data_IF_709215419442
#
_entry.id   IF_709215419442
#
_cell.length_a   1.000
_cell.length_b   1.000
_cell.length_c   1.000
_cell.angle_alpha   90.00
_cell.angle_beta   90.00
_cell.angle_gamma   90.00
#
_symmetry.space_group_name_H-M   'P 1'
#
loop_
_entity.id
_entity.type
_entity.pdbx_description
1 polymer ?
#
# COMPACT_ATOMS: atom_id res chain seq x y z
N UNK A 1 -5.58 -24.08 -12.15
CA UNK A 1 -5.03 -24.57 -10.48
C UNK A 1 -4.47 -23.86 -9.67
N UNK A 2 -2.82 -23.42 -10.04
CA UNK A 2 -2.10 -22.94 -9.10
C UNK A 2 -2.39 -21.54 -8.60
N UNK A 3 -3.11 -21.11 -9.75
CA UNK A 3 -3.61 -19.76 -9.42
C UNK A 3 -4.43 -19.54 -8.33
N UNK A 4 -5.26 -20.56 -8.08
CA UNK A 4 -6.37 -20.67 -6.65
C UNK A 4 -5.39 -20.38 -5.55
N UNK A 5 -4.39 -20.45 -5.51
CA UNK A 5 -3.58 -20.42 -4.48
C UNK A 5 -3.21 -19.48 -3.70
N UNK A 6 -3.05 -17.95 -4.74
CA UNK A 6 -2.75 -16.63 -4.75
C UNK A 6 -4.11 -16.11 -4.23
N UNK A 7 -5.15 -16.39 -4.28
CA UNK A 7 -5.93 -16.07 -3.71
C UNK A 7 -6.24 -16.47 -2.00
N UNK A 8 -6.63 -17.90 -2.03
CA UNK A 8 -6.48 -18.77 -0.80
C UNK A 8 -5.70 -17.84 0.15
N UNK A 9 -4.19 -17.05 -0.32
CA UNK A 9 -3.62 -17.14 0.73
C UNK A 9 -4.08 -15.59 1.51
N UNK A 10 -4.70 -15.10 1.22
CA UNK A 10 -5.62 -13.81 1.73
C UNK A 10 -6.83 -14.01 2.54
N UNK A 11 -6.68 -13.51 3.58
CA UNK A 11 -7.46 -13.56 4.76
C UNK A 11 -9.17 -13.21 4.17
N UNK A 12 -10.11 -13.38 4.58
CA UNK A 12 -11.21 -12.67 4.17
C UNK A 12 -11.28 -11.03 3.77
N UNK A 13 -10.57 -11.01 5.53
CA UNK A 13 -10.70 -9.33 5.91
C UNK A 13 -9.99 -8.02 4.75
N UNK A 14 -8.92 -8.93 4.44
CA UNK A 14 -7.97 -8.26 3.62
C UNK A 14 -8.20 -8.44 2.46
N UNK A 15 -9.33 -9.50 1.70
CA UNK A 15 -9.97 -9.55 0.50
C UNK A 15 -11.28 -8.27 0.63
N UNK A 16 -12.02 -8.59 1.88
CA UNK A 16 -12.93 -7.54 1.89
C UNK A 16 -12.70 -6.22 2.17
N UNK A 17 -11.60 -5.80 2.72
CA UNK A 17 -11.23 -4.58 2.92
C UNK A 17 -10.44 -3.55 1.66
N UNK A 18 -9.79 -4.64 1.21
CA UNK A 18 -8.77 -3.55 -0.44
C UNK A 18 -9.63 -2.80 -1.14
N UNK A 19 -10.46 -2.84 -1.52
CA UNK A 19 -11.55 -1.68 -2.47
C UNK A 19 -11.20 -0.84 -1.37
N UNK A 20 -11.86 -0.63 -0.64
CA UNK A 20 -12.37 0.46 0.28
C UNK A 20 -10.75 0.68 0.37
N UNK A 21 -9.82 0.20 0.77
CA UNK A 21 -8.57 1.15 1.69
C UNK A 21 -8.14 1.61 0.23
N UNK A 22 -7.56 0.84 -0.84
CA UNK A 22 -7.58 1.86 -2.23
C UNK A 22 -8.12 2.69 -2.88
N UNK A 23 -9.16 2.43 -2.68
CA UNK A 23 -10.05 4.08 -3.22
C UNK A 23 -9.94 4.86 -2.39
N UNK A 24 -9.75 5.02 -0.97
CA UNK A 24 -9.45 5.70 0.24
C UNK A 24 -8.51 6.41 0.27
N UNK A 25 -7.09 5.66 -0.15
CA UNK A 25 -5.52 6.19 0.27
C UNK A 25 -5.25 6.73 -1.29
N UNK A 26 -6.51 6.37 -2.67
CA UNK A 26 -5.74 7.11 -4.18
C UNK A 26 -6.44 8.09 -3.88
N UNK A 27 -7.46 8.24 -3.25
CA UNK A 27 -8.58 9.64 -3.67
C UNK A 27 -7.62 10.34 -2.26
N UNK A 28 -8.22 10.11 -1.04
CA UNK A 28 -7.30 10.89 -0.01
C UNK A 28 -6.12 11.08 0.97
N UNK A 29 -5.07 10.09 0.26
CA UNK A 29 -3.86 10.21 0.75
C UNK A 29 -3.17 9.60 -0.03
N UNK A 30 -3.07 10.61 -1.13
CA UNK A 30 -2.09 9.97 -2.15
C UNK A 30 -1.07 10.93 -1.68
N UNK A 31 -0.53 11.44 -1.03
CA UNK A 31 0.48 11.97 -0.24
C UNK A 31 1.49 10.81 0.23
N UNK A 32 0.81 10.00 0.84
CA UNK A 32 1.46 9.35 1.56
C UNK A 32 2.14 7.92 0.90
N UNK A 33 0.62 7.61 -0.47
CA UNK A 33 1.79 6.66 -1.12
C UNK A 33 2.77 6.80 -2.03
N UNK A 34 2.80 8.47 -2.42
CA UNK A 34 3.79 9.02 -3.38
C UNK A 34 5.12 9.04 -2.57
N UNK A 35 4.96 9.88 -0.95
CA UNK A 35 6.61 9.71 -0.03
C UNK A 35 6.65 7.88 0.35
N UNK A 36 5.80 7.37 0.42
CA UNK A 36 6.41 5.90 0.52
C UNK A 36 6.74 5.53 -0.14
N UNK A 37 6.50 6.29 -1.55
CA UNK A 37 7.24 5.09 -2.49
C UNK A 37 8.94 6.11 -2.95
N UNK A 38 8.67 7.29 -2.47
CA UNK A 38 10.29 8.00 -2.99
C UNK A 38 10.80 7.29 -1.51
N UNK A 39 10.20 7.38 0.10
CA UNK A 39 11.07 7.11 0.75
C UNK A 39 11.87 5.33 0.55
N UNK A 40 11.10 4.53 0.14
CA UNK A 40 11.82 3.10 0.02
C UNK A 40 12.55 2.35 -1.35
N UNK A 41 11.67 3.12 -2.53
CA UNK A 41 12.35 3.43 -3.81
C UNK A 41 12.89 4.45 -4.32
N UNK A 42 13.45 5.24 -3.61
CA UNK A 42 13.47 6.65 -4.50
C UNK A 42 13.35 7.13 -5.58
N UNK A 43 11.83 6.77 -5.85
CA UNK A 43 11.21 7.20 -7.12
C UNK A 43 9.82 8.46 -6.73
N UNK A 44 10.24 9.68 -7.63
CA UNK A 44 9.24 10.53 -7.65
C UNK A 44 8.51 11.17 -8.55
N UNK A 45 6.95 9.99 -8.12
CA UNK A 45 6.13 9.92 -9.33
C UNK A 45 4.55 10.63 -8.54
N UNK A 46 3.88 11.80 -8.63
CA UNK A 46 2.74 12.43 -8.07
C UNK A 46 1.97 11.54 -8.87
N UNK A 47 1.82 10.78 -9.94
CA UNK A 47 0.99 10.03 -9.99
C UNK A 47 0.80 8.92 -9.35
N UNK A 48 1.53 8.47 -8.82
CA UNK A 48 1.47 6.76 -8.64
C UNK A 48 0.36 6.40 -7.49
N UNK A 49 -0.19 5.58 -7.61
CA UNK A 49 -1.52 5.03 -6.94
C UNK A 49 -1.42 3.46 -6.11
N UNK A 50 -2.15 3.59 -5.55
CA UNK A 50 -1.87 2.54 -4.53
C UNK A 50 -2.75 1.38 -5.84
N UNK A 51 -2.17 -0.06 -5.87
CA UNK A 51 -3.14 -0.51 -6.98
C UNK A 51 -3.33 -2.60 -6.28
N UNK A 52 -2.56 -2.80 -5.05
CA UNK A 52 -2.73 -4.21 -4.83
C UNK A 52 -2.62 -4.02 -3.02
N UNK A 53 -2.82 -4.87 -2.26
CA UNK A 53 -2.68 -5.01 -0.61
C UNK A 53 -2.39 -6.66 -1.19
N UNK A 54 -1.24 -6.42 0.41
CA UNK A 54 -0.74 -8.03 0.66
C UNK A 54 -0.49 -7.68 2.22
N UNK A 55 -0.27 -8.44 2.59
CA UNK A 55 -0.54 -8.80 4.29
C UNK A 55 0.79 -7.91 5.12
N UNK A 56 1.73 -7.54 4.36
CA UNK A 56 2.55 -7.10 4.84
C UNK A 56 3.64 -5.95 4.07
N UNK A 57 2.40 -5.47 3.50
CA UNK A 57 2.29 -3.74 2.08
C UNK A 57 2.03 -4.15 1.22
N UNK A 58 1.91 -3.42 0.49
CA UNK A 58 1.10 -3.15 -0.74
C UNK A 58 1.97 -2.68 -1.98
N UNK A 59 1.46 -2.65 -2.86
CA UNK A 59 1.66 -2.56 -4.66
C UNK A 59 1.23 -1.39 -4.94
N UNK A 60 2.32 -0.51 -5.39
CA UNK A 60 1.76 1.24 -5.88
C UNK A 60 2.44 0.89 -8.03
N UNK A 61 1.35 1.23 -7.88
CA UNK A 61 1.68 1.39 -9.68
C UNK A 61 2.53 3.38 -9.80
N UNK A 62 3.38 3.39 -10.50
CA UNK A 62 3.94 4.13 -10.95
C UNK A 62 4.71 3.70 -12.20
N UNK A 63 4.06 4.75 -13.27
CA UNK A 63 4.00 4.56 -14.29
C UNK A 63 3.79 3.13 -15.68
N UNK A 64 4.65 2.20 -15.97
CA UNK A 64 3.40 0.56 -15.81
C UNK A 64 4.39 -0.07 -15.15
N UNK A 65 5.08 0.56 -14.23
CA UNK A 65 5.58 -0.75 -12.98
C UNK A 65 5.14 -0.95 -11.83
N UNK A 66 5.14 -1.91 -11.26
CA UNK A 66 4.74 -2.42 -9.63
C UNK A 66 5.79 -2.22 -9.11
N UNK A 67 5.68 -1.21 -7.91
CA UNK A 67 6.67 -1.56 -6.98
C UNK A 67 5.93 -1.93 -5.32
N UNK A 68 6.72 -2.77 -4.62
CA UNK A 68 6.39 -3.11 -3.57
C UNK A 68 6.79 -2.37 -2.30
N UNK A 69 6.15 -2.11 -1.52
CA UNK A 69 6.64 -1.20 -0.36
C UNK A 69 6.25 -2.22 1.09
N UNK A 70 7.08 -2.18 1.71
CA UNK A 70 6.70 -3.18 3.04
C UNK A 70 6.67 -2.07 4.28
N UNK A 71 5.84 -3.02 5.06
CA UNK A 71 4.85 -2.32 6.58
C UNK A 71 6.22 -2.90 7.16
N UNK A 72 6.22 -2.61 8.79
CA UNK A 72 7.42 -2.85 9.62
C UNK A 72 6.59 -4.29 10.11
N UNK A 73 5.46 -4.69 10.16
CA UNK A 73 4.84 -5.94 10.31
C UNK A 73 4.04 -6.49 9.56
N UNK A 74 3.87 -7.72 9.64
CA UNK A 74 2.36 -8.96 8.39
C UNK A 74 1.33 -8.29 9.58
N UNK A 75 0.45 -8.05 9.06
CA UNK A 75 -0.82 -7.49 9.53
C UNK A 75 -1.76 -8.60 9.61
N UNK A 76 -2.96 -8.71 10.72
CA UNK A 76 -3.84 -10.10 11.11
C UNK A 76 -4.82 -9.34 11.11
N UNK A 77 -5.34 -8.11 10.56
CA UNK A 77 -6.63 -7.28 10.76
C UNK A 77 -6.94 -6.21 9.79
N UNK A 78 -7.73 -5.62 9.48
CA UNK A 78 -7.86 -4.54 8.93
C UNK A 78 -7.52 -3.39 9.99
N UNK A 79 -7.85 -3.46 11.30
CA UNK A 79 -7.11 -2.23 12.17
C UNK A 79 -5.67 -2.33 11.98
N UNK A 80 -5.40 -3.17 12.24
CA UNK A 80 -3.74 -3.54 12.24
C UNK A 80 -3.31 -2.73 10.76
N UNK A 81 -3.65 -3.38 9.16
CA UNK A 81 -3.97 -2.61 8.46
C UNK A 81 -3.58 -1.30 8.11
N UNK A 82 -4.70 -0.25 8.68
CA UNK A 82 -4.87 1.12 8.86
C UNK A 82 -3.68 1.55 9.64
N UNK A 83 -3.33 0.94 11.01
CA UNK A 83 -2.38 1.31 11.64
C UNK A 83 -0.95 1.57 10.98
N UNK A 84 -0.77 0.33 9.94
CA UNK A 84 0.30 0.41 9.44
C UNK A 84 0.59 1.23 8.39
N UNK A 85 -0.54 1.63 7.83
CA UNK A 85 -0.81 3.07 6.72
C UNK A 85 -0.38 4.24 7.67
N UNK A 86 -1.22 4.53 8.98
CA UNK A 86 -0.49 5.54 9.21
C UNK A 86 0.66 6.05 9.89
N UNK A 87 1.27 4.94 9.90
CA UNK A 87 2.55 5.04 10.35
C UNK A 87 3.82 4.98 9.22
N UNK A 88 3.38 4.70 8.69
CA UNK A 88 4.26 4.80 7.38
C UNK A 88 3.62 6.21 6.67
N UNK A 89 2.67 6.88 6.93
CA UNK A 89 2.41 8.65 6.21
C UNK A 89 3.37 9.13 7.13
N UNK A 90 3.64 9.25 8.86
CA UNK A 90 4.82 9.81 9.60
C UNK A 90 6.04 9.24 9.17
N UNK A 91 6.66 8.13 8.94
CA UNK A 91 7.53 7.38 8.53
C UNK A 91 8.53 8.03 7.52
N UNK A 92 7.65 8.64 6.37
CA UNK A 92 8.01 8.81 5.09
C UNK A 92 7.66 10.21 4.79
N UNK A 93 6.90 11.21 5.93
CA UNK A 93 6.79 12.51 5.91
C UNK A 93 7.59 13.20 4.96
N UNK A 94 8.73 13.30 5.46
CA UNK A 94 10.01 13.63 4.50
C UNK A 94 10.49 13.58 3.39
N UNK A 95 9.74 12.57 3.00
CA UNK A 95 9.87 12.26 1.26
C UNK A 95 8.53 12.61 0.75
N UNK A 96 7.81 13.67 0.87
CA UNK A 96 6.31 13.90 0.59
C UNK A 96 6.78 15.11 -0.63
N UNK A 97 6.44 14.84 -2.24
CA UNK A 97 6.68 15.34 -3.07
C UNK A 97 5.83 16.81 -3.11
N UNK A 98 6.53 18.15 -3.41
CA UNK A 98 6.25 19.42 -3.59
C UNK A 98 5.43 19.82 -4.24
#
# INVERSE_FOLDING_TARGET
MSHHKASARHPRWLIEAAPKIIKHMNEDHANSITSTLNGQHGIKDKNAKMDALELHGYYIRSTDKLYFVEFTKTCASTQEYKSELVKHAHLYRDFELS
#
